data_IF_563789034733
#
_entry.id   IF_563789034733
#
_cell.length_a   1.000
_cell.length_b   1.000
_cell.length_c   1.000
_cell.angle_alpha   90.00
_cell.angle_beta   90.00
_cell.angle_gamma   90.00
#
_symmetry.space_group_name_H-M   'P 1'
#
loop_
_entity.id
_entity.type
_entity.pdbx_description
1 polymer ?
#
# COMPACT_ATOMS: atom_id res chain seq x y z
N UNK A 1 37.13 3.31 37.12
CA UNK A 1 36.45 2.50 36.15
C UNK A 1 35.35 3.04 35.10
N UNK A 2 35.97 3.55 34.28
CA UNK A 2 35.13 4.76 32.92
C UNK A 2 34.75 3.43 32.35
N UNK A 3 33.01 3.38 31.89
CA UNK A 3 32.77 2.24 30.84
C UNK A 3 31.55 3.10 29.85
N UNK A 4 31.86 3.51 29.10
CA UNK A 4 30.49 3.70 27.80
C UNK A 4 30.96 4.08 26.57
N UNK A 5 31.63 2.76 25.87
CA UNK A 5 31.67 3.23 24.25
C UNK A 5 30.53 2.80 23.72
N UNK A 6 29.35 3.89 23.44
CA UNK A 6 28.30 3.44 22.87
C UNK A 6 28.53 3.81 21.38
N UNK A 7 29.22 2.92 20.64
CA UNK A 7 29.20 2.65 19.15
C UNK A 7 28.44 2.18 18.32
N UNK A 8 27.38 3.33 18.46
CA UNK A 8 25.92 3.29 16.76
C UNK A 8 25.93 5.11 16.52
N UNK A 9 26.95 5.18 16.66
CA UNK A 9 26.95 7.16 15.12
C UNK A 9 26.85 6.40 14.12
N UNK A 10 26.04 5.78 13.69
CA UNK A 10 25.40 5.58 12.14
C UNK A 10 26.27 6.52 11.03
N UNK A 11 27.34 5.99 10.19
CA UNK A 11 28.16 6.76 9.76
C UNK A 11 27.16 7.87 8.01
N UNK A 12 27.84 9.10 9.19
CA UNK A 12 27.45 9.87 8.02
C UNK A 12 27.92 9.93 6.67
N UNK A 13 27.56 8.97 5.43
CA UNK A 13 28.07 8.63 4.93
C UNK A 13 27.53 10.00 3.68
N UNK A 14 28.32 10.78 3.24
CA UNK A 14 28.44 12.51 2.90
C UNK A 14 27.04 12.13 1.26
N UNK A 15 25.69 11.44 1.47
CA UNK A 15 25.12 11.85 0.53
C UNK A 15 24.36 12.63 -0.15
N UNK A 16 24.80 12.89 -1.41
CA UNK A 16 24.14 14.16 -2.39
C UNK A 16 22.91 14.76 -1.77
N UNK A 17 21.80 13.58 -1.59
CA UNK A 17 20.32 13.71 -1.38
C UNK A 17 20.27 13.92 -0.19
N UNK A 18 18.81 13.87 0.50
CA UNK A 18 18.41 14.29 1.52
C UNK A 18 18.21 13.05 2.38
N UNK A 19 18.36 12.69 3.61
CA UNK A 19 18.58 11.41 4.26
C UNK A 19 16.88 10.48 3.55
N UNK A 20 15.55 11.40 3.35
CA UNK A 20 14.30 10.69 3.14
C UNK A 20 14.76 10.46 1.77
N UNK A 21 15.49 10.61 0.62
CA UNK A 21 15.61 10.34 -0.87
C UNK A 21 16.49 9.37 -0.67
N UNK A 22 17.81 9.12 -0.18
CA UNK A 22 19.23 8.60 -0.17
C UNK A 22 19.44 8.08 1.39
N UNK A 23 20.77 7.52 1.54
CA UNK A 23 21.35 6.60 2.50
C UNK A 23 20.18 5.25 3.23
N UNK A 24 20.14 5.22 4.44
CA UNK A 24 19.94 4.03 5.43
C UNK A 24 20.60 2.38 4.46
N UNK A 25 20.23 1.89 5.05
CA UNK A 25 20.54 0.03 5.01
C UNK A 25 20.84 -0.48 3.53
N UNK A 26 20.16 -0.15 2.74
CA UNK A 26 19.96 -0.07 1.08
C UNK A 26 20.63 0.84 0.44
N UNK A 27 20.79 2.09 1.12
CA UNK A 27 20.70 3.44 0.17
C UNK A 27 19.49 3.86 -0.50
N UNK A 28 18.63 3.81 0.11
CA UNK A 28 16.83 3.49 -0.72
C UNK A 28 16.03 4.59 0.41
N UNK A 29 16.70 5.14 1.30
CA UNK A 29 16.17 6.40 2.46
C UNK A 29 15.47 5.71 3.60
N UNK A 30 15.64 6.59 4.87
CA UNK A 30 15.83 6.53 6.14
C UNK A 30 14.40 5.74 6.08
N UNK A 31 14.28 4.12 6.45
CA UNK A 31 13.51 3.37 7.26
C UNK A 31 12.05 4.06 7.74
N UNK A 32 12.73 4.65 8.39
CA UNK A 32 11.54 5.20 9.90
C UNK A 32 11.03 6.51 9.31
N UNK A 33 11.63 7.48 8.05
CA UNK A 33 10.90 8.51 7.94
C UNK A 33 9.63 8.33 7.68
N UNK A 34 9.01 9.28 7.90
CA UNK A 34 7.53 8.96 7.74
C UNK A 34 6.59 9.90 7.07
N UNK A 35 7.74 10.85 6.59
CA UNK A 35 6.72 12.53 5.40
C UNK A 35 6.66 11.49 4.05
N UNK A 36 5.90 11.84 4.02
CA UNK A 36 4.94 11.65 2.66
C UNK A 36 5.12 12.38 1.81
N UNK A 37 5.54 12.03 0.61
CA UNK A 37 6.46 12.86 -1.23
C UNK A 37 5.21 13.04 -1.85
N UNK A 38 4.83 13.43 -2.98
CA UNK A 38 4.03 14.40 -3.45
C UNK A 38 3.18 13.09 -4.38
N UNK A 39 4.08 12.18 -4.89
CA UNK A 39 4.05 10.84 -5.78
C UNK A 39 3.17 9.71 -4.44
N UNK A 40 3.95 10.05 -3.55
CA UNK A 40 3.23 8.60 -2.69
C UNK A 40 1.61 9.37 -1.89
N UNK A 41 1.26 10.54 -2.06
CA UNK A 41 0.38 11.04 -1.32
C UNK A 41 -0.93 11.24 -2.18
N UNK A 42 -0.20 11.50 -3.70
CA UNK A 42 -1.53 11.60 -4.46
C UNK A 42 -1.45 10.36 -5.37
N UNK A 43 -0.83 9.75 -5.73
CA UNK A 43 -0.34 8.46 -6.15
C UNK A 43 -0.92 7.15 -5.56
N UNK A 44 0.39 6.70 -4.80
CA UNK A 44 0.70 5.37 -4.25
C UNK A 44 -0.48 5.26 -3.23
N UNK A 45 -0.38 5.67 -2.84
CA UNK A 45 -1.34 5.70 -1.40
C UNK A 45 -3.08 5.70 -2.27
N UNK A 46 -3.50 6.65 -2.99
CA UNK A 46 -4.41 6.59 -3.84
C UNK A 46 -4.64 5.12 -4.52
N UNK A 47 -3.42 4.58 -5.23
CA UNK A 47 -4.22 3.51 -5.93
C UNK A 47 -4.05 2.08 -4.73
N UNK A 48 -3.76 2.00 -3.58
CA UNK A 48 -3.64 1.81 -2.37
C UNK A 48 -5.05 1.44 -2.16
N UNK A 49 -5.67 2.73 -1.64
CA UNK A 49 -6.90 2.99 -1.37
C UNK A 49 -7.64 2.39 -2.01
N UNK A 50 -7.72 2.54 -4.00
CA UNK A 50 -9.06 1.96 -4.47
C UNK A 50 -8.73 0.41 -4.80
N UNK A 51 -7.62 -0.43 -4.93
CA UNK A 51 -7.65 -1.50 -4.40
C UNK A 51 -8.00 -2.13 -3.67
N UNK A 52 -7.93 -1.53 -2.15
CA UNK A 52 -8.37 -2.03 -0.92
C UNK A 52 -10.11 -1.78 -0.85
N UNK A 53 -10.36 -0.45 -1.46
CA UNK A 53 -11.81 -0.08 -2.05
C UNK A 53 -12.30 -1.17 -2.00
N UNK A 54 -12.08 -1.84 -3.50
CA UNK A 54 -12.85 -2.68 -4.48
C UNK A 54 -12.52 -4.05 -3.35
N UNK A 55 -11.16 -4.72 -3.11
CA UNK A 55 -11.34 -5.80 -2.55
C UNK A 55 -11.75 -6.54 -1.09
N UNK A 56 -12.15 -4.85 -0.19
CA UNK A 56 -11.99 -5.33 1.54
C UNK A 56 -13.82 -4.49 1.77
N UNK A 57 -14.00 -3.52 0.65
CA UNK A 57 -14.92 -2.51 1.09
C UNK A 57 -16.06 -2.86 0.35
N UNK A 58 -16.19 -2.94 -1.30
CA UNK A 58 -17.20 -3.12 -2.12
C UNK A 58 -17.20 -4.13 -3.14
N UNK A 59 -16.56 -4.77 -2.21
CA UNK A 59 -16.29 -6.67 -3.17
C UNK A 59 -18.25 -6.89 -3.66
N UNK A 60 -18.57 -6.70 -3.01
CA UNK A 60 -20.05 -7.52 -3.24
C UNK A 60 -20.58 -6.51 -4.68
N UNK A 61 -20.59 -5.18 -4.50
CA UNK A 61 -20.73 -4.12 -6.10
C UNK A 61 -19.72 -4.54 -7.25
N UNK A 62 -18.39 -4.79 -7.03
CA UNK A 62 -17.43 -5.05 -7.71
C UNK A 62 -18.49 -6.70 -8.48
N UNK A 63 -18.21 -7.76 -7.59
CA UNK A 63 -18.53 -9.10 -8.30
C UNK A 63 -20.11 -8.52 -9.23
N UNK A 64 -20.60 -8.03 -8.14
CA UNK A 64 -22.14 -7.39 -9.36
C UNK A 64 -21.84 -6.56 -10.47
N UNK A 65 -20.67 -5.95 -10.52
CA UNK A 65 -20.61 -5.13 -12.23
C UNK A 65 -19.91 -5.98 -12.89
N UNK A 66 -18.70 -6.95 -12.48
CA UNK A 66 -18.18 -8.06 -12.83
C UNK A 66 -18.70 -8.96 -14.09
N UNK A 67 -19.95 -9.80 -13.13
CA UNK A 67 -20.66 -10.35 -13.76
C UNK A 67 -21.69 -9.95 -14.69
N UNK A 68 -22.40 -8.66 -14.50
CA UNK A 68 -22.68 -8.37 -16.06
C UNK A 68 -21.66 -7.88 -16.87
N UNK A 69 -20.75 -7.39 -16.50
CA UNK A 69 -19.32 -7.19 -17.78
C UNK A 69 -19.09 -8.51 -18.45
N UNK A 70 -19.35 -9.55 -17.63
CA UNK A 70 -18.59 -10.82 -18.54
C UNK A 70 -20.19 -11.06 -19.42
N UNK A 71 -21.34 -11.08 -18.99
CA UNK A 71 -22.04 -11.23 -19.93
C UNK A 71 -22.60 -10.10 -21.43
N UNK A 72 -22.61 -8.79 -20.92
CA UNK A 72 -22.16 -7.57 -21.27
C UNK A 72 -20.77 -7.29 -22.57
N UNK A 73 -20.45 -7.85 -22.02
CA UNK A 73 -18.88 -7.85 -23.06
C UNK A 73 -18.59 -6.52 -23.50
N UNK A 74 -18.41 -5.74 -24.54
CA UNK A 74 -18.16 -5.07 -25.05
C UNK A 74 -19.23 -3.92 -24.81
N UNK A 75 -20.55 -4.37 -24.68
CA UNK A 75 -21.80 -3.33 -24.07
C UNK A 75 -21.78 -3.41 -22.96
N UNK A 76 -20.42 -3.48 -21.95
CA UNK A 76 -20.41 -3.40 -20.43
C UNK A 76 -21.14 -1.81 -19.80
N UNK A 77 -20.76 -1.11 -20.69
CA UNK A 77 -20.57 0.79 -20.78
C UNK A 77 -21.94 1.32 -21.18
N UNK A 78 -23.01 0.25 -21.62
CA UNK A 78 -24.50 0.63 -22.36
C UNK A 78 -25.09 -0.35 -21.20
N UNK A 79 -25.02 -1.35 -20.84
CA UNK A 79 -25.67 -2.53 -20.17
C UNK A 79 -25.63 -2.28 -18.82
N UNK A 80 -24.43 -2.48 -18.07
CA UNK A 80 -24.16 -2.49 -16.82
C UNK A 80 -24.24 -1.42 -16.20
N UNK A 81 -25.09 -0.30 -16.35
CA UNK A 81 -24.83 1.16 -16.09
C UNK A 81 -25.12 1.47 -14.40
N UNK A 82 -26.53 0.66 -14.25
CA UNK A 82 -27.04 0.41 -13.05
C UNK A 82 -26.07 -0.19 -11.60
N UNK A 83 -25.66 -1.74 -12.13
CA UNK A 83 -24.20 -2.22 -10.98
C UNK A 83 -23.34 -1.09 -11.58
N UNK A 84 -22.46 -0.29 -12.26
CA UNK A 84 -21.25 0.35 -12.06
C UNK A 84 -21.86 1.79 -10.70
N UNK A 85 -22.81 2.37 -11.32
CA UNK A 85 -23.28 3.28 -10.42
C UNK A 85 -23.77 2.94 -9.12
N UNK A 86 -23.85 1.60 -8.51
CA UNK A 86 -23.78 0.74 -7.27
C UNK A 86 -22.45 0.84 -6.66
N UNK A 87 -21.16 0.51 -7.77
CA UNK A 87 -20.23 0.81 -7.53
C UNK A 87 -19.36 1.56 -6.77
N UNK A 88 -19.83 2.57 -8.05
CA UNK A 88 -19.35 3.99 -7.56
C UNK A 88 -20.00 4.72 -6.46
N UNK A 89 -21.33 4.64 -5.84
CA UNK A 89 -21.83 5.10 -4.50
C UNK A 89 -21.33 4.89 -3.63
N UNK A 90 -20.94 3.04 -3.86
CA UNK A 90 -19.91 2.80 -2.53
C UNK A 90 -18.69 3.10 -2.84
N UNK A 91 -18.06 3.75 -3.97
CA UNK A 91 -16.24 4.14 -3.77
C UNK A 91 -16.31 5.05 -3.28
N UNK A 92 -17.63 5.88 -3.51
CA UNK A 92 -17.06 7.30 -2.97
C UNK A 92 -17.55 7.35 -1.40
N UNK A 93 -18.01 6.53 -0.60
CA UNK A 93 -18.39 6.80 0.73
C UNK A 93 -16.61 6.20 1.12
N UNK A 94 -16.43 5.29 0.84
CA UNK A 94 -14.92 4.75 0.97
C UNK A 94 -13.90 6.02 0.85
N UNK A 95 -14.22 6.73 -0.11
CA UNK A 95 -13.21 7.51 -0.70
C UNK A 95 -12.73 8.85 0.09
N UNK A 96 -13.79 9.10 0.83
CA UNK A 96 -13.57 10.28 1.93
C UNK A 96 -14.02 9.98 3.21
N UNK A 97 -13.45 8.76 3.80
CA UNK A 97 -13.34 8.01 4.82
C UNK A 97 -12.47 8.49 5.43
N UNK A 98 -12.25 8.97 6.20
CA UNK A 98 -10.49 9.15 6.77
C UNK A 98 -9.52 8.51 7.14
N UNK A 99 -10.54 7.86 8.26
CA UNK A 99 -10.28 6.52 9.19
C UNK A 99 -9.55 5.53 7.99
N UNK A 100 -10.42 4.99 6.80
CA UNK A 100 -10.06 3.91 5.72
C UNK A 100 -8.65 5.00 4.95
N UNK A 101 -8.43 6.32 4.82
CA UNK A 101 -7.32 6.61 4.11
C UNK A 101 -6.38 6.26 5.03
N UNK A 102 -6.46 7.16 6.29
CA UNK A 102 -5.08 6.65 7.10
C UNK A 102 -4.34 5.61 7.42
N UNK A 103 -5.55 4.62 7.73
CA UNK A 103 -5.40 3.01 7.53
C UNK A 103 -4.28 2.22 6.36
N UNK A 104 -4.69 3.13 5.21
CA UNK A 104 -3.79 2.70 3.57
C UNK A 104 -2.49 3.53 4.02
N UNK A 105 -2.11 4.98 4.36
CA UNK A 105 -1.05 5.65 4.68
C UNK A 105 -0.55 4.47 5.53
N UNK A 106 -0.71 3.88 6.96
CA UNK A 106 0.18 3.29 7.87
C UNK A 106 0.46 2.17 6.96
N UNK A 107 -0.15 1.48 6.26
CA UNK A 107 0.34 0.17 5.33
C UNK A 107 1.01 0.49 4.09
N UNK A 108 0.85 1.25 3.78
CA UNK A 108 1.53 1.88 2.61
C UNK A 108 3.36 2.28 3.19
N UNK A 109 3.86 2.98 4.25
CA UNK A 109 4.67 3.70 5.35
C UNK A 109 4.84 2.31 5.76
N UNK A 110 4.58 0.88 5.92
CA UNK A 110 5.13 -0.15 6.53
C UNK A 110 5.32 -1.02 5.51
N UNK A 111 4.99 -1.05 4.13
CA UNK A 111 5.49 -1.91 2.72
C UNK A 111 6.58 -0.48 2.19
N UNK A 112 6.80 0.56 2.39
CA UNK A 112 8.05 1.47 2.35
C UNK A 112 9.25 1.19 3.59
N UNK A 113 8.54 0.80 4.55
CA UNK A 113 10.01 0.90 5.42
C UNK A 113 10.53 -0.44 5.23
N UNK A 114 9.87 -1.66 4.81
CA UNK A 114 9.85 -2.54 4.34
C UNK A 114 11.11 -2.90 3.48
N UNK A 115 10.77 -1.49 2.10
CA UNK A 115 11.24 -1.83 1.03
C UNK A 115 12.79 -1.26 1.26
N UNK A 116 13.17 -0.17 1.74
CA UNK A 116 14.08 0.84 2.81
C UNK A 116 15.27 -0.13 3.55
N UNK A 117 14.55 -1.36 3.86
CA UNK A 117 15.05 -2.27 4.67
C UNK A 117 15.83 -3.39 4.41
N UNK A 118 15.14 -4.13 3.32
CA UNK A 118 15.03 -5.18 2.64
C UNK A 118 15.86 -5.32 1.33
N UNK A 119 15.31 -3.55 0.52
CA UNK A 119 15.21 -4.07 -1.02
C UNK A 119 14.41 -4.79 -1.71
N UNK A 120 13.56 -5.00 -1.28
CA UNK A 120 12.64 -6.24 -2.00
C UNK A 120 11.38 -5.23 -1.92
N UNK A 121 10.64 -5.62 -3.69
CA UNK A 121 9.20 -4.78 -3.73
C UNK A 121 8.20 -4.94 -2.17
N UNK A 122 7.66 -3.68 -2.10
CA UNK A 122 6.44 -3.38 -0.70
C UNK A 122 5.72 -4.33 -0.95
N UNK A 123 5.12 -5.09 -2.31
CA UNK A 123 4.20 -6.17 -2.11
C UNK A 123 3.96 -7.53 -1.47
N UNK A 124 5.28 -7.53 -1.15
CA UNK A 124 6.28 -9.32 -0.26
C UNK A 124 5.92 -8.74 1.17
N UNK A 125 5.78 -7.44 1.58
CA UNK A 125 5.96 -7.22 2.85
C UNK A 125 4.49 -8.09 3.50
N UNK A 126 3.15 -8.25 3.15
CA UNK A 126 2.20 -8.95 3.38
C UNK A 126 2.76 -10.41 3.23
N UNK A 127 3.33 -11.26 2.46
CA UNK A 127 3.67 -12.52 2.81
C UNK A 127 4.59 -12.96 3.58
N UNK A 128 5.35 -11.89 3.81
CA UNK A 128 6.38 -12.48 5.02
C UNK A 128 5.82 -12.35 6.16
N UNK A 129 4.88 -11.36 6.44
CA UNK A 129 4.21 -11.24 7.77
C UNK A 129 3.90 -12.59 8.27
N UNK A 130 2.45 -12.92 6.93
CA UNK A 130 1.76 -14.14 7.29
C UNK A 130 2.40 -15.71 7.12
N UNK A 131 4.01 -15.41 6.69
CA UNK A 131 4.49 -16.49 6.58
C UNK A 131 5.50 -16.77 8.34
N UNK A 132 5.52 -15.14 8.70
CA UNK A 132 6.01 -14.83 10.26
C UNK A 132 5.47 -15.17 11.05
N UNK A 133 4.13 -15.12 11.19
CA UNK A 133 2.86 -15.10 12.14
C UNK A 133 2.20 -16.67 11.82
N UNK A 134 2.68 -17.33 10.86
CA UNK A 134 2.73 -18.93 10.83
C UNK A 134 1.25 -19.43 10.29
N UNK A 135 0.43 -18.37 9.66
CA UNK A 135 -0.35 -18.23 8.40
C UNK A 135 -0.71 -18.49 7.39
N UNK A 136 -1.07 -20.56 6.94
CA UNK A 136 -0.36 -20.72 5.35
C UNK A 136 -1.73 -20.24 4.84
N UNK A 137 -0.71 -19.85 3.32
CA UNK A 137 -0.60 -19.35 2.65
C UNK A 137 -2.35 -19.93 2.01
N UNK A 138 -3.75 -18.63 2.14
CA UNK A 138 -4.53 -19.06 1.38
C UNK A 138 -4.77 -18.52 0.32
N UNK A 139 -3.78 -19.23 -0.91
CA UNK A 139 -4.06 -18.71 -2.11
C UNK A 139 -3.41 -20.13 -3.24
N UNK A 140 -3.74 -21.02 -3.36
CA UNK A 140 -3.74 -21.76 -4.37
C UNK A 140 -4.97 -21.54 -5.25
N UNK A 141 -5.28 -21.13 -6.24
CA UNK A 141 -6.41 -21.01 -7.48
C UNK A 141 -5.79 -22.01 -7.94
#
# INVERSE_FOLDING_TARGET
MGNVLNTDAAEKQGHVLPPHMGGGPMNLGDPDDRTLRKVERDILILNLLRKKMHEEKCHAEAEVLDKCGGEAGLLVGIKCRQERDSLLDCSKKWFYDEDFRQECVEEYLKQRSYYRRTGKPGYLYKEEIDNSSGIPNSATI
#
